data_IF_573481729528
#
_entry.id   IF_573481729528
#
_cell.length_a   1.000
_cell.length_b   1.000
_cell.length_c   1.000
_cell.angle_alpha   90.00
_cell.angle_beta   90.00
_cell.angle_gamma   90.00
#
_symmetry.space_group_name_H-M   'P 1'
#
loop_
_entity.id
_entity.type
_entity.pdbx_description
1 polymer ?
#
# COMPACT_ATOMS: atom_id res chain seq x y z
N UNK A 1 -63.46 20.62 15.16
CA UNK A 1 -62.37 20.96 15.80
C UNK A 1 -61.66 19.97 15.29
N UNK A 2 -61.22 20.76 13.82
CA UNK A 2 -60.76 22.01 14.05
C UNK A 2 -59.16 22.82 14.99
N UNK A 3 -57.89 22.82 14.69
CA UNK A 3 -56.83 23.54 14.61
C UNK A 3 -55.96 22.88 15.72
N UNK A 4 -54.65 22.69 15.51
CA UNK A 4 -53.40 23.00 15.75
C UNK A 4 -52.40 22.19 15.56
N UNK A 5 -51.45 22.16 14.85
CA UNK A 5 -50.05 21.98 14.99
C UNK A 5 -49.41 22.33 13.59
N UNK A 6 -48.97 23.24 13.29
CA UNK A 6 -47.60 23.67 12.11
C UNK A 6 -46.82 24.59 12.60
N UNK A 7 -45.25 23.88 13.38
CA UNK A 7 -44.11 24.43 13.46
C UNK A 7 -43.46 23.68 13.87
N UNK A 8 -42.31 22.95 12.91
CA UNK A 8 -41.07 22.10 13.34
C UNK A 8 -40.57 22.55 11.83
N UNK A 9 -40.45 23.05 10.78
CA UNK A 9 -39.41 22.67 9.78
C UNK A 9 -39.00 23.69 9.49
N UNK A 10 -38.46 24.45 10.24
CA UNK A 10 -37.34 25.63 10.45
C UNK A 10 -35.73 25.34 10.79
N UNK A 11 -35.67 24.36 11.70
CA UNK A 11 -34.83 23.74 12.38
C UNK A 11 -33.78 23.06 11.80
N UNK A 12 -33.86 22.46 10.82
CA UNK A 12 -33.14 21.65 10.14
C UNK A 12 -32.41 22.14 8.81
N UNK A 13 -32.84 23.05 8.58
CA UNK A 13 -32.34 23.47 6.98
C UNK A 13 -31.25 24.31 8.20
N UNK A 14 -31.33 24.79 9.34
CA UNK A 14 -30.37 25.26 9.61
C UNK A 14 -28.73 24.79 9.78
N UNK A 15 -29.09 23.77 10.61
CA UNK A 15 -28.24 22.73 10.73
C UNK A 15 -27.21 22.29 9.36
N UNK A 16 -27.93 22.20 8.36
CA UNK A 16 -27.90 21.46 7.01
C UNK A 16 -26.44 22.76 6.55
N UNK A 17 -26.55 23.80 6.55
CA UNK A 17 -26.20 25.25 6.40
C UNK A 17 -24.94 25.51 7.21
N UNK A 18 -25.10 25.11 8.29
CA UNK A 18 -24.02 24.94 9.33
C UNK A 18 -22.72 23.97 8.61
N UNK A 19 -23.15 22.61 8.65
CA UNK A 19 -22.27 21.51 8.12
C UNK A 19 -21.78 21.71 7.18
N UNK A 20 -22.25 22.64 5.63
CA UNK A 20 -21.40 23.24 4.92
C UNK A 20 -20.31 24.36 4.91
N UNK A 21 -20.80 24.95 5.37
CA UNK A 21 -19.72 25.93 5.93
C UNK A 21 -18.81 25.60 6.72
N UNK A 22 -19.17 24.73 7.34
CA UNK A 22 -17.66 23.88 8.43
C UNK A 22 -16.78 23.36 7.27
N UNK A 23 -17.69 22.53 6.09
CA UNK A 23 -17.05 21.34 4.99
C UNK A 23 -15.82 22.45 4.26
N UNK A 24 -16.50 23.82 4.01
CA UNK A 24 -15.74 24.65 3.04
C UNK A 24 -14.38 25.46 4.16
N UNK A 25 -14.71 25.68 5.11
CA UNK A 25 -13.63 26.30 5.79
C UNK A 25 -12.59 25.23 6.30
N UNK A 26 -12.81 23.69 6.10
CA UNK A 26 -11.45 22.86 6.55
C UNK A 26 -11.03 22.48 5.61
N UNK A 27 -11.63 22.85 4.27
CA UNK A 27 -10.83 22.37 3.08
C UNK A 27 -10.30 24.23 2.38
N UNK A 28 -10.16 25.04 2.69
CA UNK A 28 -9.58 26.18 2.73
C UNK A 28 -8.87 26.33 3.82
N UNK A 29 -8.38 25.90 4.93
CA UNK A 29 -7.19 25.71 5.77
C UNK A 29 -6.23 24.55 5.24
N UNK A 30 -6.56 23.30 5.01
CA UNK A 30 -5.87 22.48 4.13
C UNK A 30 -5.24 22.64 3.29
N UNK A 31 -5.61 23.91 2.13
CA UNK A 31 -4.73 24.71 1.22
C UNK A 31 -4.08 25.37 1.53
N UNK A 32 -4.03 26.40 2.58
CA UNK A 32 -3.27 27.56 3.04
C UNK A 32 -2.47 26.38 4.15
N UNK A 33 -2.54 25.74 4.42
CA UNK A 33 -1.33 24.40 5.03
C UNK A 33 -0.02 23.92 3.82
N UNK A 34 -0.69 23.44 2.59
CA UNK A 34 -0.09 22.82 1.49
C UNK A 34 0.49 24.25 1.04
N UNK A 35 0.22 24.85 0.51
CA UNK A 35 0.98 26.69 0.09
C UNK A 35 2.02 26.90 0.87
N UNK A 36 1.58 26.72 2.34
CA UNK A 36 3.31 27.15 3.40
C UNK A 36 4.04 26.21 3.33
N UNK A 37 3.37 24.71 3.12
CA UNK A 37 4.97 23.67 3.38
C UNK A 37 5.43 24.15 1.28
N UNK A 38 4.45 23.99 0.70
CA UNK A 38 5.54 24.24 -0.67
C UNK A 38 6.49 25.43 -0.44
N UNK A 39 6.20 27.15 -0.07
CA UNK A 39 6.39 27.71 0.24
C UNK A 39 8.22 27.73 1.20
N UNK A 40 8.11 26.78 2.05
CA UNK A 40 9.07 26.39 2.63
C UNK A 40 10.31 25.12 2.21
N UNK A 41 9.23 24.42 1.19
CA UNK A 41 10.20 23.35 0.23
C UNK A 41 11.11 24.33 -0.58
N UNK A 42 10.55 25.48 -0.96
CA UNK A 42 10.99 26.26 -2.16
C UNK A 42 11.98 27.33 -1.48
N UNK A 43 11.87 27.68 -0.08
CA UNK A 43 12.67 28.44 0.62
C UNK A 43 13.61 27.94 0.85
N UNK A 44 13.98 26.28 1.19
CA UNK A 44 15.26 25.40 1.22
C UNK A 44 15.80 25.23 -0.01
N UNK A 45 15.32 25.18 -1.35
CA UNK A 45 16.03 24.58 -2.60
C UNK A 45 16.23 25.59 -3.16
N UNK A 46 16.33 27.31 -2.41
CA UNK A 46 17.20 28.61 -2.91
C UNK A 46 18.49 28.74 -2.34
N UNK A 47 19.37 28.12 -1.03
CA UNK A 47 20.44 28.36 -0.49
C UNK A 47 21.37 28.02 -0.90
N UNK A 48 22.42 29.00 -1.49
CA UNK A 48 23.76 29.19 -2.25
C UNK A 48 24.54 28.13 -1.42
N UNK A 49 25.31 27.45 -2.11
CA UNK A 49 26.51 26.44 -1.72
C UNK A 49 26.92 27.20 -1.05
N UNK A 50 27.45 27.43 0.25
CA UNK A 50 28.67 27.48 1.08
C UNK A 50 30.21 26.75 1.38
N UNK A 51 30.67 26.96 1.52
CA UNK A 51 31.69 25.66 1.39
C UNK A 51 31.86 24.58 2.39
N UNK A 52 32.85 23.55 2.41
CA UNK A 52 32.40 22.33 2.83
C UNK A 52 33.27 22.54 4.55
N UNK A 53 32.59 22.48 5.99
CA UNK A 53 33.13 23.14 7.16
C UNK A 53 33.97 21.82 7.69
N UNK A 54 35.30 21.92 7.58
CA UNK A 54 36.21 20.81 8.06
C UNK A 54 35.98 20.26 9.70
N UNK A 55 35.36 19.04 10.00
CA UNK A 55 35.28 18.62 11.27
C UNK A 55 36.12 18.06 12.10
N UNK A 56 36.55 19.19 13.42
CA UNK A 56 37.35 18.77 14.15
C UNK A 56 37.44 17.58 14.80
N UNK A 57 37.80 16.55 15.16
CA UNK A 57 37.74 15.21 15.92
C UNK A 57 37.92 15.99 17.17
N UNK A 58 37.35 15.74 17.74
CA UNK A 58 37.64 15.85 19.29
C UNK A 58 37.71 14.57 20.44
N UNK A 59 38.79 14.27 20.30
CA UNK A 59 39.57 12.68 21.68
C UNK A 59 38.71 13.29 23.18
N UNK A 60 37.57 12.28 23.63
CA UNK A 60 37.14 12.27 24.54
C UNK A 60 37.81 11.42 25.70
N UNK A 61 38.95 11.28 26.34
CA UNK A 61 39.76 10.32 27.60
C UNK A 61 38.40 10.14 28.40
N UNK A 62 38.17 9.14 28.72
CA UNK A 62 37.15 7.87 29.22
C UNK A 62 38.00 7.07 30.14
N UNK A 63 38.65 7.44 31.56
CA UNK A 63 39.71 6.69 32.35
C UNK A 63 38.72 5.30 32.07
N UNK A 64 39.70 4.29 32.55
CA UNK A 64 39.21 2.42 33.00
C UNK A 64 39.89 2.96 34.25
N UNK A 65 39.40 1.34 34.98
CA UNK A 65 39.92 1.19 36.33
C UNK A 65 38.94 -0.26 36.60
N UNK A 66 39.12 -1.18 37.46
CA UNK A 66 39.46 -2.61 36.67
C UNK A 66 38.66 -3.77 38.06
N UNK A 67 38.88 -4.70 37.07
CA UNK A 67 38.93 -6.09 38.29
C UNK A 67 37.37 -6.64 38.49
N UNK A 68 37.55 -8.21 38.58
CA UNK A 68 38.34 -9.74 38.43
C UNK A 68 37.70 -10.37 37.97
N UNK A 69 38.51 -11.34 37.96
CA UNK A 69 38.80 -12.99 36.95
C UNK A 69 37.48 -13.43 37.45
N UNK A 70 36.94 -14.75 36.21
CA UNK A 70 36.52 -15.99 36.13
C UNK A 70 36.94 -16.92 35.42
N UNK A 71 38.18 -17.30 35.19
CA UNK A 71 39.18 -18.76 34.00
C UNK A 71 37.94 -19.47 33.98
N UNK A 72 38.20 -20.37 32.39
CA UNK A 72 37.54 -21.42 32.05
C UNK A 72 38.21 -21.44 30.55
N UNK A 73 39.20 -21.67 30.72
CA UNK A 73 39.48 -22.35 29.13
C UNK A 73 39.73 -23.45 28.50
N UNK A 74 38.53 -23.88 27.41
CA UNK A 74 39.15 -24.97 26.41
C UNK A 74 39.43 -24.71 25.18
N UNK A 75 40.84 -24.81 24.48
CA UNK A 75 41.31 -24.99 23.56
C UNK A 75 40.80 -26.28 22.56
N UNK A 76 41.04 -26.70 21.24
CA UNK A 76 41.57 -25.63 20.53
C UNK A 76 40.81 -26.14 18.93
N UNK A 77 40.74 -26.28 17.59
CA UNK A 77 42.19 -25.96 17.23
C UNK A 77 41.51 -25.31 15.48
N UNK A 78 43.06 -24.94 14.80
CA UNK A 78 42.71 -25.05 13.17
C UNK A 78 42.08 -24.28 12.52
N UNK A 79 42.90 -23.63 11.45
CA UNK A 79 44.21 -23.47 10.51
C UNK A 79 44.36 -22.53 9.60
N UNK A 80 45.14 -21.78 9.51
CA UNK A 80 45.31 -20.45 8.60
C UNK A 80 46.00 -21.70 8.14
N UNK A 81 45.52 -20.03 6.24
CA UNK A 81 46.32 -20.02 5.26
C UNK A 81 46.83 -19.24 4.57
N UNK A 82 48.00 -18.52 4.74
CA UNK A 82 48.45 -16.97 3.82
C UNK A 82 48.91 -16.97 2.60
N UNK A 83 49.06 -16.24 1.87
CA UNK A 83 49.51 -15.39 1.07
C UNK A 83 49.87 -15.97 -0.58
N UNK A 84 49.47 -15.42 -1.88
CA UNK A 84 49.79 -14.97 -2.75
C UNK A 84 49.91 -14.24 -3.37
N UNK A 85 51.12 -13.28 -3.97
CA UNK A 85 51.33 -12.03 -4.64
C UNK A 85 51.83 -11.80 -5.44
N UNK A 86 51.66 -11.14 -6.77
CA UNK A 86 52.48 -10.18 -7.55
C UNK A 86 51.82 -10.39 -8.81
N UNK A 87 51.51 -9.11 -10.00
CA UNK A 87 52.97 -8.15 -10.14
C UNK A 87 52.36 -7.68 -11.00
N UNK A 88 52.36 -6.48 -11.41
CA UNK A 88 52.67 -5.00 -12.14
C UNK A 88 52.27 -4.75 -13.32
N UNK A 89 52.05 -3.52 -13.61
CA UNK A 89 52.68 -2.80 -14.59
C UNK A 89 51.86 -1.07 -14.37
N UNK A 90 52.15 0.39 -14.37
CA UNK A 90 53.34 1.05 -14.80
C UNK A 90 53.16 0.77 -16.31
N UNK A 91 52.71 2.81 -16.42
CA UNK A 91 53.62 4.01 -16.86
C UNK A 91 53.14 5.31 -17.19
N UNK A 92 53.59 6.17 -16.33
CA UNK A 92 53.97 7.39 -17.50
C UNK A 92 52.16 8.21 -17.81
N UNK A 93 51.99 9.55 -17.41
CA UNK A 93 53.40 11.03 -16.81
C UNK A 93 53.24 11.95 -17.40
N UNK A 94 53.33 12.85 -16.49
CA UNK A 94 53.68 14.85 -16.51
C UNK A 94 52.94 15.80 -16.68
N UNK A 95 53.59 16.13 -15.57
CA UNK A 95 52.85 17.71 -15.21
C UNK A 95 52.92 18.86 -16.45
N UNK A 96 52.53 19.96 -16.21
CA UNK A 96 52.84 21.71 -15.79
C UNK A 96 51.64 22.15 -15.42
N UNK A 97 52.59 22.84 -14.21
CA UNK A 97 51.94 24.25 -13.95
C UNK A 97 52.12 25.52 -14.57
N UNK A 98 51.29 26.78 -14.57
CA UNK A 98 52.01 27.75 -13.94
C UNK A 98 51.33 29.24 -14.26
N UNK A 99 50.68 29.92 -13.04
CA UNK A 99 50.28 31.78 -13.23
C UNK A 99 49.67 32.24 -13.70
N UNK A 100 48.84 32.64 -13.31
CA UNK A 100 48.49 33.99 -12.48
C UNK A 100 48.57 35.51 -13.49
N UNK A 101 47.57 36.32 -13.45
CA UNK A 101 48.05 37.62 -12.94
C UNK A 101 46.45 38.04 -13.25
N UNK A 102 46.28 39.01 -12.33
CA UNK A 102 44.95 40.24 -11.93
C UNK A 102 45.23 41.21 -12.71
N UNK A 103 44.14 41.90 -13.16
CA UNK A 103 44.23 43.32 -13.10
C UNK A 103 42.85 44.21 -13.91
N UNK A 104 42.03 45.12 -12.75
CA UNK A 104 41.82 46.29 -12.95
C UNK A 104 41.20 47.33 -13.50
N UNK A 105 39.78 47.51 -13.21
CA UNK A 105 39.29 49.19 -13.31
C UNK A 105 38.65 49.61 -15.00
N UNK A 106 37.85 50.23 -15.31
CA UNK A 106 37.93 51.31 -14.88
C UNK A 106 36.29 52.12 -16.21
N UNK A 107 35.57 52.77 -15.26
CA UNK A 107 34.48 53.63 -15.55
C UNK A 107 34.34 54.22 -16.98
N UNK A 108 33.44 54.25 -17.20
CA UNK A 108 32.90 55.55 -18.17
C UNK A 108 32.77 56.20 -19.63
N UNK A 109 31.18 56.56 -19.98
CA UNK A 109 31.30 57.07 -21.04
C UNK A 109 30.21 56.51 -22.06
N UNK A 110 28.98 57.27 -21.90
CA UNK A 110 27.80 57.71 -22.90
C UNK A 110 28.53 58.03 -24.30
N UNK A 111 28.58 57.59 -25.30
CA UNK A 111 28.36 58.28 -26.72
C UNK A 111 27.44 57.51 -27.81
N UNK A 112 26.06 58.17 -28.23
CA UNK A 112 25.38 57.72 -29.21
C UNK A 112 26.06 57.67 -30.57
N UNK A 113 26.52 56.94 -31.07
CA UNK A 113 26.56 56.60 -32.54
C UNK A 113 25.59 55.95 -33.42
N UNK A 114 24.89 56.71 -34.42
CA UNK A 114 24.24 55.61 -35.44
C UNK A 114 25.08 54.88 -36.05
N UNK A 115 24.69 53.43 -36.44
CA UNK A 115 25.46 52.43 -36.92
C UNK A 115 24.39 51.64 -37.71
N UNK A 116 24.99 51.81 -39.32
CA UNK A 116 24.50 51.10 -40.15
C UNK A 116 24.30 49.54 -39.78
N UNK A 117 23.47 49.19 -40.29
CA UNK A 117 23.14 47.55 -40.36
C UNK A 117 24.60 46.72 -41.07
N UNK A 118 25.22 46.11 -40.79
CA UNK A 118 26.43 45.42 -41.74
C UNK A 118 25.64 44.05 -42.39
N UNK A 119 25.65 44.52 -43.42
CA UNK A 119 25.48 42.76 -44.63
C UNK A 119 26.22 41.89 -43.93
N UNK A 120 25.84 40.99 -43.23
CA UNK A 120 26.51 39.79 -42.99
C UNK A 120 26.87 38.99 -43.83
N UNK A 121 27.92 38.66 -44.48
CA UNK A 121 28.34 37.60 -45.25
C UNK A 121 27.40 36.07 -45.28
N UNK A 122 26.84 35.59 -46.38
CA UNK A 122 26.17 34.28 -46.09
C UNK A 122 27.17 32.87 -45.37
N UNK A 123 28.51 33.38 -45.24
CA UNK A 123 29.04 31.93 -44.86
C UNK A 123 29.30 32.10 -43.08
N UNK A 124 29.14 33.16 -42.82
CA UNK A 124 29.16 32.94 -41.07
C UNK A 124 27.47 32.69 -40.52
N UNK A 125 26.53 33.31 -41.08
CA UNK A 125 25.48 32.75 -40.41
C UNK A 125 25.28 30.83 -40.65
N UNK A 126 25.88 30.52 -41.29
CA UNK A 126 26.08 29.19 -41.64
C UNK A 126 26.64 28.30 -40.12
N UNK A 127 28.03 29.02 -40.12
CA UNK A 127 28.67 29.06 -38.63
C UNK A 127 28.16 29.22 -37.33
N UNK A 128 27.49 30.03 -37.22
CA UNK A 128 26.24 30.31 -36.45
C UNK A 128 25.07 29.44 -35.99
N UNK A 129 24.69 29.02 -37.06
CA UNK A 129 23.32 28.22 -36.86
C UNK A 129 23.97 26.36 -36.71
N UNK A 130 25.32 26.16 -37.12
CA UNK A 130 25.75 24.52 -36.79
C UNK A 130 26.31 24.97 -35.53
N UNK A 131 26.93 26.12 -34.70
CA UNK A 131 27.49 26.03 -33.30
C UNK A 131 25.82 26.12 -32.84
N UNK A 132 24.88 26.57 -33.06
CA UNK A 132 23.93 26.96 -32.02
C UNK A 132 23.17 26.05 -32.21
N UNK A 133 23.26 24.56 -32.96
CA UNK A 133 22.29 23.75 -32.84
C UNK A 133 22.79 22.46 -32.09
N UNK A 134 24.71 22.72 -31.92
CA UNK A 134 25.01 21.75 -31.00
C UNK A 134 24.60 21.32 -29.73
N UNK A 135 24.15 22.58 -29.08
CA UNK A 135 23.67 22.52 -27.72
C UNK A 135 22.02 21.54 -27.48
N UNK A 136 21.59 21.97 -28.45
CA UNK A 136 19.97 22.04 -28.83
C UNK A 136 20.36 19.91 -28.87
N UNK A 137 20.79 19.40 -29.92
CA UNK A 137 21.21 18.33 -29.80
C UNK A 137 21.74 17.28 -28.50
N UNK A 138 22.87 17.90 -28.08
CA UNK A 138 23.21 17.31 -26.58
C UNK A 138 22.05 17.57 -25.88
N UNK A 139 20.97 18.37 -25.32
CA UNK A 139 20.17 18.44 -24.84
C UNK A 139 19.19 17.44 -24.92
N UNK A 140 18.84 17.50 -26.29
CA UNK A 140 17.93 16.38 -26.88
C UNK A 140 18.89 14.77 -26.54
N UNK A 141 19.42 14.58 -27.00
CA UNK A 141 20.79 13.06 -26.52
C UNK A 141 20.85 13.29 -24.97
N UNK A 142 21.09 13.94 -23.91
CA UNK A 142 20.89 13.65 -22.75
C UNK A 142 19.32 13.68 -21.56
N UNK A 143 18.08 14.67 -23.09
CA UNK A 143 16.69 13.85 -22.68
C UNK A 143 16.33 12.81 -23.37
N UNK A 144 16.69 11.95 -23.71
CA UNK A 144 16.80 10.75 -24.82
C UNK A 144 16.90 9.61 -23.40
N UNK A 145 18.70 10.37 -22.75
CA UNK A 145 19.19 9.03 -21.74
C UNK A 145 18.55 9.30 -20.80
N UNK A 146 17.95 10.39 -20.07
CA UNK A 146 17.31 10.92 -18.88
C UNK A 146 15.47 10.24 -19.00
N UNK A 147 15.15 9.74 -20.63
CA UNK A 147 14.05 8.85 -19.98
C UNK A 147 14.59 7.17 -20.15
N UNK A 148 14.88 7.33 -18.49
CA UNK A 148 15.10 5.77 -18.18
C UNK A 148 13.75 4.99 -18.42
N UNK A 149 13.78 4.15 -19.29
CA UNK A 149 13.04 3.06 -19.18
C UNK A 149 12.17 2.74 -17.89
N UNK A 150 11.18 3.47 -17.77
CA UNK A 150 10.13 3.43 -16.65
C UNK A 150 9.45 1.82 -16.88
N UNK A 151 10.00 0.98 -16.29
CA UNK A 151 9.50 -0.30 -16.20
C UNK A 151 7.92 -0.01 -15.44
N UNK A 152 6.87 -0.10 -16.29
CA UNK A 152 5.77 0.16 -15.48
C UNK A 152 6.06 -1.41 -15.14
N UNK A 153 6.24 -1.22 -13.48
CA UNK A 153 5.95 -2.76 -12.41
C UNK A 153 4.55 -2.85 -12.35
N UNK A 154 4.45 -4.22 -13.24
CA UNK A 154 3.14 -4.35 -13.02
C UNK A 154 2.69 -5.08 -11.70
N UNK A 155 1.86 -5.43 -11.66
CA UNK A 155 1.59 -6.01 -10.58
C UNK A 155 2.33 -7.82 -9.60
N UNK A 156 2.99 -8.35 -11.31
CA UNK A 156 3.45 -9.61 -11.30
C UNK A 156 5.39 -9.67 -11.34
N UNK A 157 5.91 -8.55 -11.30
CA UNK A 157 7.29 -8.30 -11.91
C UNK A 157 8.33 -8.50 -10.34
N UNK A 158 7.66 -9.49 -9.30
CA UNK A 158 8.43 -9.36 -8.32
C UNK A 158 8.80 -10.88 -8.27
N UNK A 159 8.86 -11.81 -8.87
CA UNK A 159 9.19 -12.89 -8.41
C UNK A 159 10.87 -13.71 -7.96
N UNK A 160 11.25 -12.80 -6.78
CA UNK A 160 12.57 -13.81 -6.41
C UNK A 160 11.35 -14.15 -5.30
N UNK A 161 12.41 -15.36 -4.40
CA UNK A 161 11.86 -16.27 -3.17
C UNK A 161 11.29 -15.47 -2.22
N UNK A 162 11.59 -14.36 -1.62
CA UNK A 162 11.38 -13.29 -0.80
C UNK A 162 10.07 -12.34 -1.44
N UNK A 163 9.55 -12.41 -2.58
CA UNK A 163 8.52 -12.08 -3.02
C UNK A 163 7.42 -12.93 -3.64
N UNK A 164 7.83 -14.36 -3.43
CA UNK A 164 7.13 -15.20 -3.73
C UNK A 164 5.75 -15.23 -3.47
N UNK A 165 4.81 -15.26 -4.36
CA UNK A 165 3.45 -14.98 -4.35
C UNK A 165 2.29 -15.57 -3.22
N UNK A 166 3.09 -16.62 -2.87
CA UNK A 166 2.34 -17.45 -1.76
C UNK A 166 3.04 -16.70 -0.08
N UNK A 167 3.40 -16.00 -0.45
CA UNK A 167 3.87 -15.03 0.64
C UNK A 167 3.48 -13.17 0.52
N UNK A 168 2.70 -12.84 -0.43
CA UNK A 168 1.54 -11.79 -0.84
C UNK A 168 0.24 -12.01 0.13
N UNK A 169 0.16 -11.29 1.39
CA UNK A 169 -1.06 -11.29 2.51
C UNK A 169 -2.27 -10.65 1.49
N UNK A 170 -2.98 -10.59 0.87
CA UNK A 170 -4.08 -9.85 0.08
C UNK A 170 -5.14 -9.42 1.43
N UNK A 171 -5.74 -10.29 2.02
CA UNK A 171 -7.01 -9.90 2.94
C UNK A 171 -7.25 -10.69 4.60
N UNK A 172 -7.58 -10.29 5.43
CA UNK A 172 -7.49 -10.43 6.26
C UNK A 172 -9.43 -10.17 7.00
N UNK A 173 -9.99 -11.43 7.42
CA UNK A 173 -11.59 -11.53 7.99
C UNK A 173 -11.43 -12.18 9.14
N UNK A 174 -12.24 -11.37 9.69
CA UNK A 174 -12.40 -11.77 10.87
C UNK A 174 -14.41 -11.57 11.35
N UNK A 175 -14.76 -12.54 11.49
CA UNK A 175 -16.50 -12.12 11.61
C UNK A 175 -16.83 -13.93 12.64
N UNK A 176 -18.34 -13.61 13.20
CA UNK A 176 -19.07 -14.96 13.90
C UNK A 176 -19.07 -15.77 13.18
N UNK A 177 -18.88 -16.33 13.25
CA UNK A 177 -19.63 -17.99 11.48
C UNK A 177 -20.72 -18.19 11.91
N UNK A 178 -21.06 -17.74 10.73
CA UNK A 178 -22.73 -17.71 9.92
C UNK A 178 -23.33 -18.78 10.61
N UNK A 179 -23.19 -20.29 10.64
CA UNK A 179 -23.57 -21.49 10.69
C UNK A 179 -23.62 -21.40 12.31
N UNK A 180 -22.54 -20.82 13.40
CA UNK A 180 -22.24 -20.74 14.79
C UNK A 180 -22.12 -20.00 15.30
N UNK A 181 -22.91 -18.74 15.70
CA UNK A 181 -22.58 -17.29 16.33
C UNK A 181 -21.46 -17.68 18.07
N UNK A 182 -21.55 -19.24 18.63
CA UNK A 182 -20.36 -19.23 19.37
C UNK A 182 -19.11 -19.25 19.23
N UNK A 183 -18.64 -19.29 17.64
CA UNK A 183 -17.32 -19.60 16.98
C UNK A 183 -17.08 -18.64 16.52
N UNK A 184 -15.70 -17.97 16.59
CA UNK A 184 -14.97 -17.16 15.95
C UNK A 184 -14.57 -17.27 14.30
N UNK A 185 -14.94 -17.09 13.03
CA UNK A 185 -13.86 -17.24 12.35
C UNK A 185 -13.09 -16.41 11.48
N UNK A 186 -11.46 -16.85 11.50
CA UNK A 186 -10.38 -15.97 11.21
C UNK A 186 -10.17 -16.37 9.74
N UNK A 187 -10.04 -15.77 8.85
CA UNK A 187 -9.64 -15.94 7.50
C UNK A 187 -8.71 -15.09 7.02
N UNK A 188 -7.64 -15.43 6.12
CA UNK A 188 -6.11 -15.00 6.06
C UNK A 188 -6.29 -15.68 4.30
N UNK A 189 -6.27 -14.66 3.32
CA UNK A 189 -6.11 -14.97 2.04
C UNK A 189 -4.97 -14.35 1.51
N UNK A 190 -4.24 -15.91 0.77
CA UNK A 190 -2.82 -14.92 0.12
C UNK A 190 -3.34 -15.37 -0.99
N UNK A 191 -2.01 -14.97 -1.92
CA UNK A 191 -1.92 -14.80 -3.17
C UNK A 191 -2.63 -14.17 -4.20
N UNK A 192 -2.76 -13.08 -3.99
CA UNK A 192 -3.47 -11.96 -4.66
C UNK A 192 -4.47 -12.42 -6.20
N UNK A 193 -3.92 -12.94 -6.73
CA UNK A 193 -4.35 -13.06 -8.46
C UNK A 193 -3.96 -14.78 -8.81
N UNK A 194 -4.21 -15.68 -8.66
CA UNK A 194 -4.00 -16.79 -9.44
C UNK A 194 -4.61 -17.14 -10.75
N UNK A 195 -3.96 -17.01 -11.57
CA UNK A 195 -4.46 -17.26 -12.94
C UNK A 195 -5.52 -18.87 -12.55
N UNK A 196 -6.97 -18.68 -13.40
CA UNK A 196 -7.76 -19.83 -13.47
C UNK A 196 -7.27 -21.18 -13.64
N UNK A 197 -7.54 -22.10 -12.43
CA UNK A 197 -7.13 -23.57 -12.48
C UNK A 197 -5.13 -23.18 -12.17
N UNK A 198 -4.47 -22.45 -11.52
CA UNK A 198 -3.67 -22.51 -11.36
C UNK A 198 -3.88 -22.37 -9.12
N UNK A 199 -2.85 -22.91 -8.95
CA UNK A 199 -2.88 -23.36 -7.12
C UNK A 199 -1.39 -22.76 -7.25
N UNK A 200 -1.07 -21.56 -5.45
CA UNK A 200 0.05 -21.62 -5.72
C UNK A 200 0.00 -22.67 -4.12
N UNK A 201 1.55 -23.63 -4.01
CA UNK A 201 1.47 -24.15 -2.60
C UNK A 201 2.31 -23.00 -1.18
N UNK A 202 1.40 -23.35 -0.46
CA UNK A 202 2.41 -22.49 1.03
C UNK A 202 3.65 -22.53 1.01
N UNK A 203 4.45 -21.79 1.30
CA UNK A 203 5.66 -21.87 1.38
C UNK A 203 6.04 -22.66 2.48
N UNK A 204 6.98 -23.49 1.77
CA UNK A 204 7.73 -24.16 3.45
C UNK A 204 8.76 -23.70 4.40
N UNK A 205 8.81 -22.23 4.24
CA UNK A 205 9.94 -21.15 4.31
C UNK A 205 9.34 -20.05 5.12
N UNK A 206 7.83 -20.31 5.03
CA UNK A 206 7.09 -19.19 6.01
C UNK A 206 6.16 -19.87 6.62
N UNK A 207 5.98 -18.69 7.71
CA UNK A 207 4.94 -18.90 8.70
C UNK A 207 3.40 -17.89 8.48
N UNK A 208 2.77 -18.55 8.72
CA UNK A 208 1.45 -17.89 8.23
C UNK A 208 0.65 -17.54 9.67
N UNK A 209 0.50 -16.16 9.84
CA UNK A 209 0.31 -16.29 11.77
C UNK A 209 -1.55 -15.57 11.65
N UNK A 210 -2.20 -15.65 12.09
CA UNK A 210 -3.49 -15.25 12.78
C UNK A 210 -3.80 -14.93 14.02
N UNK A 211 -3.78 -13.45 14.17
CA UNK A 211 -3.24 -12.84 15.50
C UNK A 211 -4.51 -12.49 16.22
N UNK A 212 -5.34 -12.94 17.56
CA UNK A 212 -5.81 -12.45 18.60
C UNK A 212 -5.72 -11.63 19.60
N UNK A 213 -6.40 -10.68 19.74
CA UNK A 213 -5.60 -10.05 21.03
C UNK A 213 -7.35 -9.34 22.26
N UNK A 214 -7.84 -9.47 23.13
CA UNK A 214 -8.91 -9.29 23.40
C UNK A 214 -8.69 -8.10 23.62
N UNK A 215 -9.77 -6.92 23.70
CA UNK A 215 -9.89 -6.12 23.94
C UNK A 215 -11.39 -5.51 24.89
N UNK A 216 -11.58 -4.24 25.51
CA UNK A 216 -12.37 -4.12 26.80
C UNK A 216 -13.84 -3.77 25.98
N UNK A 217 -13.40 -3.02 24.81
CA UNK A 217 -14.51 -2.63 23.86
C UNK A 217 -14.34 -2.45 22.89
N UNK A 218 -15.27 -2.27 22.34
CA UNK A 218 -15.20 -2.03 20.68
C UNK A 218 -14.42 -0.36 20.52
N UNK A 219 -14.43 0.55 21.42
CA UNK A 219 -13.62 1.50 21.56
C UNK A 219 -12.46 1.82 21.76
N UNK A 220 -11.93 1.09 22.16
CA UNK A 220 -10.44 0.59 22.97
C UNK A 220 -9.43 0.57 21.71
N UNK A 221 -8.34 1.40 21.90
CA UNK A 221 -7.30 1.46 21.08
C UNK A 221 -7.00 0.15 21.06
N UNK A 222 -6.62 -0.82 19.50
CA UNK A 222 -5.85 -1.95 19.15
C UNK A 222 -4.50 -1.62 20.08
N UNK A 223 -4.21 -2.95 20.35
CA UNK A 223 -2.83 -3.12 21.34
C UNK A 223 -2.32 -4.22 20.31
N UNK A 224 -0.68 -4.30 20.24
CA UNK A 224 0.06 -5.47 19.66
C UNK A 224 0.48 -6.35 20.59
N UNK A 225 -0.52 -6.84 21.14
CA UNK A 225 -0.48 -8.01 22.09
C UNK A 225 -1.25 -9.17 21.70
N UNK A 226 -0.69 -10.09 21.45
CA UNK A 226 -0.77 -11.70 21.28
C UNK A 226 -1.00 -11.79 22.64
N UNK A 227 -2.65 -12.24 22.85
CA UNK A 227 -3.52 -13.08 23.46
C UNK A 227 -3.54 -14.33 23.35
N UNK A 228 -3.31 -14.62 21.63
CA UNK A 228 -3.47 -15.93 21.20
C UNK A 228 -2.99 -15.40 19.82
N UNK A 229 -1.83 -16.80 19.09
CA UNK A 229 -1.59 -16.89 18.56
C UNK A 229 -1.67 -18.03 17.62
N UNK A 230 -2.10 -18.09 16.54
CA UNK A 230 -2.19 -19.54 15.69
C UNK A 230 -1.49 -19.34 14.28
N UNK A 231 -0.55 -19.72 14.59
CA UNK A 231 0.89 -20.16 13.28
C UNK A 231 0.60 -21.35 12.58
N UNK A 232 0.83 -21.39 11.36
CA UNK A 232 0.71 -22.34 10.17
C UNK A 232 2.41 -21.90 9.51
N UNK A 233 2.67 -24.05 9.29
CA UNK A 233 3.45 -24.01 8.79
C UNK A 233 3.64 -24.87 7.60
N UNK A 234 3.91 -25.26 6.62
CA UNK A 234 3.45 -25.82 5.95
C UNK A 234 4.82 -27.27 5.18
N UNK A 235 4.64 -28.13 5.12
CA UNK A 235 5.74 -28.85 4.85
C UNK A 235 5.68 -29.48 3.20
N UNK A 236 6.32 -29.69 2.47
CA UNK A 236 6.37 -29.82 1.15
C UNK A 236 5.37 -30.33 0.25
N UNK A 237 5.09 -30.28 -0.58
CA UNK A 237 4.04 -30.36 -1.64
C UNK A 237 4.03 -31.74 -2.17
N UNK A 238 2.86 -32.99 -1.91
CA UNK A 238 3.18 -34.18 -2.45
C UNK A 238 2.99 -34.14 -3.92
N UNK A 239 2.69 -34.90 -4.96
CA UNK A 239 2.27 -35.22 -6.24
C UNK A 239 1.29 -34.90 -6.88
N UNK A 240 0.00 -34.52 -5.71
CA UNK A 240 -0.83 -33.78 -6.19
C UNK A 240 -1.59 -32.17 -5.72
N UNK A 241 0.12 -31.55 -4.88
CA UNK A 241 -0.06 -30.24 -4.57
C UNK A 241 -0.99 -30.07 -3.08
N UNK A 242 -1.20 -31.52 -2.49
CA UNK A 242 -1.18 -31.15 -1.75
C UNK A 242 -0.04 -31.18 -0.14
N UNK A 243 -0.29 -30.59 0.61
CA UNK A 243 0.72 -30.04 2.01
C UNK A 243 0.27 -30.50 3.42
N UNK A 244 1.33 -31.24 3.65
CA UNK A 244 0.42 -31.58 5.34
C UNK A 244 1.48 -30.09 6.20
N UNK A 245 0.29 -29.36 7.00
CA UNK A 245 0.72 -28.36 7.73
C UNK A 245 0.17 -28.59 9.16
N UNK A 246 1.43 -27.81 10.07
CA UNK A 246 1.78 -27.76 11.68
C UNK A 246 0.84 -26.22 11.73
N UNK A 247 -0.33 -26.61 12.61
CA UNK A 247 -0.64 -25.24 13.53
C UNK A 247 -0.37 -25.82 14.78
N UNK A 248 0.53 -24.33 15.47
CA UNK A 248 0.74 -24.24 16.32
C UNK A 248 -0.19 -23.05 17.31
N UNK A 249 -0.41 -23.33 18.31
CA UNK A 249 -1.18 -22.15 18.81
C UNK A 249 -0.35 -21.94 20.16
N UNK A 250 0.10 -20.34 20.44
CA UNK A 250 0.55 -19.96 21.24
C UNK A 250 -0.85 -18.96 22.20
N UNK A 251 -0.23 -18.69 23.49
CA UNK A 251 -1.20 -18.19 24.34
C UNK A 251 -0.23 -17.15 25.41
N UNK A 252 -0.70 -16.26 25.53
CA UNK A 252 1.04 -14.73 25.57
C UNK A 252 1.91 -15.32 25.43
N UNK A 253 2.21 -15.70 24.10
CA UNK A 253 3.56 -15.70 23.68
C UNK A 253 3.97 -17.28 24.70
N UNK A 254 3.48 -17.90 25.02
CA UNK A 254 3.83 -19.46 25.22
C UNK A 254 3.12 -20.60 24.43
N UNK A 255 3.99 -21.64 24.11
CA UNK A 255 3.03 -22.27 23.17
C UNK A 255 2.78 -23.34 24.25
N UNK A 256 1.07 -23.43 23.35
CA UNK A 256 0.51 -24.61 23.84
C UNK A 256 0.29 -25.79 23.31
N UNK A 257 0.87 -26.13 22.36
CA UNK A 257 0.96 -27.20 21.51
C UNK A 257 0.97 -26.95 19.86
N UNK A 258 0.79 -28.40 19.34
CA UNK A 258 0.67 -28.69 17.71
C UNK A 258 -0.32 -29.57 17.36
N UNK A 259 -0.76 -29.46 16.31
CA UNK A 259 -1.73 -30.14 15.58
C UNK A 259 -1.56 -30.13 14.08
N UNK A 260 -1.32 -31.32 13.57
CA UNK A 260 -1.31 -31.69 11.66
C UNK A 260 -2.58 -32.11 11.46
N UNK A 261 -2.54 -31.48 10.22
CA UNK A 261 -3.54 -31.41 9.19
C UNK A 261 -3.17 -31.36 7.39
N UNK A 262 -3.92 -31.23 6.62
CA UNK A 262 -3.89 -31.37 4.95
C UNK A 262 -4.37 -30.30 4.61
N UNK A 263 -4.04 -29.32 3.86
CA UNK A 263 -4.36 -28.71 2.67
C UNK A 263 -5.23 -29.32 1.78
N UNK A 264 -5.66 -28.75 0.98
CA UNK A 264 -6.93 -29.22 -0.38
C UNK A 264 -6.09 -28.84 -1.34
N UNK A 265 -6.57 -30.26 -2.33
CA UNK A 265 -5.97 -30.01 -3.75
C UNK A 265 -6.81 -29.54 -4.55
N UNK A 266 -6.19 -29.23 -5.58
CA UNK A 266 -7.35 -28.18 -6.26
C UNK A 266 -8.53 -28.36 -7.26
N UNK A 267 -8.17 -29.64 -7.49
CA UNK A 267 -9.26 -30.34 -8.05
C UNK A 267 -10.67 -31.02 -7.17
N UNK A 268 -10.34 -31.22 -6.30
CA UNK A 268 -11.42 -31.64 -5.24
C UNK A 268 -12.46 -30.09 -4.60
N UNK A 269 -11.13 -29.09 -4.68
CA UNK A 269 -11.48 -27.69 -4.05
C UNK A 269 -12.56 -27.00 -5.47
N UNK A 270 -12.15 -27.68 -6.77
CA UNK A 270 -12.92 -26.72 -7.68
C UNK A 270 -14.36 -27.87 -7.69
N UNK A 271 -14.61 -28.83 -7.34
CA UNK A 271 -15.64 -30.01 -6.71
C UNK A 271 -16.42 -29.41 -5.70
N UNK A 272 -16.66 -28.75 -5.18
CA UNK A 272 -16.66 -28.18 -3.81
C UNK A 272 -16.13 -29.58 -2.67
N UNK A 273 -15.37 -30.48 -2.60
CA UNK A 273 -14.77 -31.02 -1.88
C UNK A 273 -13.80 -30.37 -1.19
N UNK A 274 -13.70 -29.93 -0.23
CA UNK A 274 -12.92 -30.04 1.10
C UNK A 274 -11.98 -30.36 2.03
N UNK A 275 -10.96 -30.46 2.66
CA UNK A 275 -10.68 -31.27 3.50
C UNK A 275 -10.55 -30.36 4.82
N UNK A 276 -11.60 -31.05 5.37
CA UNK A 276 -11.93 -29.93 6.85
C UNK A 276 -10.91 -30.47 7.67
N UNK A 277 -9.84 -29.88 8.34
CA UNK A 277 -8.65 -30.36 9.74
C UNK A 277 -9.79 -30.45 11.12
N UNK A 278 -10.13 -31.25 11.94
CA UNK A 278 -10.07 -30.72 13.46
C UNK A 278 -8.96 -31.47 14.26
N UNK A 279 -9.34 -30.85 15.57
CA UNK A 279 -8.66 -31.07 16.51
C UNK A 279 -8.41 -30.12 17.78
N UNK A 280 -7.94 -30.71 18.58
CA UNK A 280 -7.89 -29.58 20.16
C UNK A 280 -6.34 -29.67 20.56
N UNK A 281 -5.86 -27.75 20.85
CA UNK A 281 -4.54 -27.83 21.09
C UNK A 281 -4.36 -26.75 22.37
N UNK A 282 -4.17 -27.40 23.60
CA UNK A 282 -4.17 -26.75 24.54
C UNK A 282 -5.28 -26.49 25.28
N UNK A 283 -6.09 -27.75 24.78
CA UNK A 283 -8.01 -26.87 25.24
C UNK A 283 -8.37 -26.22 24.53
N UNK A 284 -8.07 -26.18 23.07
CA UNK A 284 -8.71 -24.89 22.03
C UNK A 284 -8.85 -26.36 20.99
N UNK A 285 -10.49 -26.08 20.62
CA UNK A 285 -10.71 -26.67 19.61
C UNK A 285 -10.32 -26.35 18.48
N UNK A 286 -9.70 -26.69 17.32
CA UNK A 286 -9.51 -26.29 16.45
C UNK A 286 -10.57 -26.64 14.54
N UNK A 287 -11.20 -25.98 14.33
CA UNK A 287 -11.38 -26.67 13.07
C UNK A 287 -11.23 -25.41 12.16
N UNK A 288 -10.24 -26.27 10.64
CA UNK A 288 -10.16 -25.46 9.76
C UNK A 288 -9.51 -25.51 8.63
N UNK A 289 -9.58 -24.78 7.39
CA UNK A 289 -9.54 -24.94 6.21
C UNK A 289 -8.72 -24.51 5.38
N UNK A 290 -7.77 -25.05 4.80
CA UNK A 290 -6.35 -24.43 4.06
C UNK A 290 -6.51 -24.82 2.33
N UNK A 291 -6.62 -24.04 1.43
CA UNK A 291 -7.11 -24.37 0.63
C UNK A 291 -7.48 -23.37 -0.81
N UNK A 292 -7.30 -23.50 -1.91
CA UNK A 292 -8.29 -22.52 -2.82
C UNK A 292 -9.38 -22.15 -3.11
N UNK A 293 -9.77 -21.02 -2.94
CA UNK A 293 -11.04 -20.30 -2.67
C UNK A 293 -11.22 -19.35 -3.77
N UNK A 294 -12.59 -19.14 -4.25
CA UNK A 294 -12.95 -18.19 -5.14
C UNK A 294 -12.77 -16.98 -4.17
N UNK A 295 -12.23 -16.09 -4.38
CA UNK A 295 -11.97 -14.62 -3.83
C UNK A 295 -13.73 -13.84 -3.71
N UNK A 296 -13.32 -13.89 -2.63
CA UNK A 296 -14.85 -13.27 -2.07
C UNK A 296 -14.54 -11.34 -2.54
N UNK A 297 -13.49 -10.80 -2.95
CA UNK A 297 -13.45 -9.42 -3.44
C UNK A 297 -14.63 -9.30 -4.54
N UNK A 298 -15.63 -9.31 -4.69
CA UNK A 298 -16.46 -8.47 -5.94
C UNK A 298 -16.50 -7.07 -6.15
N UNK A 299 -15.93 -6.83 -6.65
CA UNK A 299 -15.56 -5.22 -7.40
C UNK A 299 -16.03 -4.87 -9.49
N UNK A 300 -17.10 -4.16 -9.27
CA UNK A 300 -17.22 -3.72 -10.67
C UNK A 300 -16.27 -2.79 -10.88
N UNK A 301 -15.27 -2.96 -11.57
CA UNK A 301 -14.28 -2.15 -12.45
C UNK A 301 -14.79 -1.24 -13.14
N UNK A 302 -15.80 -2.20 -13.74
CA UNK A 302 -16.90 -1.16 -14.86
C UNK A 302 -17.73 -0.14 -14.62
N UNK A 303 -18.47 -0.54 -13.10
CA UNK A 303 -18.93 0.94 -12.51
C UNK A 303 -18.29 1.21 -11.78
N UNK A 304 -17.04 1.30 -11.39
CA UNK A 304 -16.08 2.08 -10.59
C UNK A 304 -15.95 3.17 -11.37
N UNK A 305 -15.10 2.59 -12.49
CA UNK A 305 -15.22 3.53 -14.18
C UNK A 305 -16.12 4.51 -14.70
N UNK A 306 -17.57 4.12 -14.62
CA UNK A 306 -18.70 4.90 -15.10
C UNK A 306 -18.76 6.06 -13.88
N UNK A 307 -18.82 5.46 -12.28
CA UNK A 307 -18.93 6.88 -11.26
C UNK A 307 -17.80 7.83 -11.22
N UNK A 308 -16.77 7.26 -11.79
CA UNK A 308 -15.64 7.98 -11.82
C UNK A 308 -15.73 9.28 -12.94
N UNK A 309 -15.99 8.75 -14.07
CA UNK A 309 -16.20 9.71 -15.24
C UNK A 309 -17.53 10.90 -14.53
N UNK A 310 -18.69 10.06 -14.86
CA UNK A 310 -19.75 10.68 -13.84
C UNK A 310 -19.31 11.83 -13.14
N UNK A 311 -18.44 11.48 -11.53
CA UNK A 311 -18.28 12.65 -11.32
C UNK A 311 -17.20 13.33 -11.62
N UNK A 312 -16.28 13.40 -12.58
CA UNK A 312 -15.01 14.21 -12.80
C UNK A 312 -15.91 15.15 -13.66
N UNK A 313 -17.27 14.59 -14.75
CA UNK A 313 -18.32 15.43 -15.42
C UNK A 313 -18.68 16.49 -14.48
N UNK A 314 -19.91 15.54 -13.80
CA UNK A 314 -20.14 16.52 -12.84
C UNK A 314 -19.76 17.79 -11.83
N UNK A 315 -18.47 17.57 -11.72
CA UNK A 315 -17.72 18.45 -11.06
C UNK A 315 -17.05 19.48 -11.52
N UNK A 316 -16.42 19.22 -12.59
CA UNK A 316 -15.51 19.56 -13.42
C UNK A 316 -15.54 19.59 -15.21
N UNK A 317 -16.50 19.16 -15.50
CA UNK A 317 -16.53 18.64 -16.81
C UNK A 317 -17.57 19.65 -17.78
N UNK A 318 -17.76 20.79 -17.33
CA UNK A 318 -18.58 21.71 -17.70
C UNK A 318 -17.43 23.23 -18.33
N UNK A 319 -17.97 23.86 -18.92
CA UNK A 319 -17.35 24.95 -19.65
C UNK A 319 -16.38 25.55 -18.78
N UNK A 320 -15.71 26.09 -18.73
CA UNK A 320 -14.16 26.55 -18.20
C UNK A 320 -14.17 25.61 -16.91
N UNK A 321 -14.30 24.81 -16.65
CA UNK A 321 -13.66 23.93 -15.55
C UNK A 321 -14.75 23.71 -14.54
N UNK A 322 -15.89 24.53 -14.99
CA UNK A 322 -17.29 24.43 -13.81
C UNK A 322 -17.70 22.66 -13.84
N UNK A 323 -18.87 22.73 -12.94
CA UNK A 323 -19.32 21.45 -12.96
C UNK A 323 -20.25 21.34 -13.83
N UNK A 324 -20.83 20.18 -14.63
CA UNK A 324 -21.65 20.09 -15.49
C UNK A 324 -23.10 19.47 -14.78
N UNK A 325 -23.95 20.52 -14.45
CA UNK A 325 -25.00 20.06 -13.85
C UNK A 325 -25.75 19.03 -14.81
N UNK A 326 -25.89 18.75 -15.64
CA UNK A 326 -26.14 17.82 -16.51
C UNK A 326 -25.70 16.54 -17.16
N UNK A 327 -24.74 16.09 -16.55
CA UNK A 327 -23.90 14.87 -16.26
C UNK A 327 -24.61 13.79 -15.41
N UNK A 328 -24.99 12.87 -16.36
CA UNK A 328 -26.12 11.72 -15.90
C UNK A 328 -25.41 10.43 -15.43
N UNK A 329 -25.26 9.32 -13.96
CA UNK A 329 -24.92 8.00 -14.26
C UNK A 329 -25.78 7.08 -14.46
N UNK A 330 -25.69 6.21 -15.50
CA UNK A 330 -26.50 5.15 -15.86
C UNK A 330 -27.09 4.69 -14.34
N UNK A 331 -28.46 4.06 -14.75
CA UNK A 331 -28.93 3.25 -13.68
C UNK A 331 -27.88 1.92 -13.34
N UNK A 332 -27.78 1.34 -12.18
CA UNK A 332 -26.91 0.04 -11.88
C UNK A 332 -28.14 -0.91 -12.14
N UNK A 333 -27.51 -2.14 -11.90
CA UNK A 333 -28.07 -3.30 -12.80
C UNK A 333 -29.33 -3.54 -11.98
N UNK A 334 -30.19 -3.39 -11.40
CA UNK A 334 -30.95 -3.17 -10.70
C UNK A 334 -32.14 -2.29 -11.34
N UNK A 335 -31.72 -1.32 -12.03
CA UNK A 335 -32.44 -0.16 -12.75
C UNK A 335 -32.42 0.75 -11.54
N UNK A 336 -31.60 0.88 -10.25
CA UNK A 336 -31.49 2.00 -9.00
C UNK A 336 -30.69 3.05 -9.75
N UNK A 337 -31.60 4.29 -9.54
CA UNK A 337 -30.85 5.21 -10.32
C UNK A 337 -29.89 6.61 -9.03
N UNK A 338 -28.69 6.79 -9.76
CA UNK A 338 -28.01 7.76 -8.64
C UNK A 338 -29.35 8.56 -8.08
N UNK A 339 -29.22 8.42 -6.70
CA UNK A 339 -29.24 10.28 -5.73
C UNK A 339 -31.25 9.95 -6.08
N UNK A 340 -32.03 9.11 -6.89
CA UNK A 340 -32.91 8.87 -6.35
C UNK A 340 -33.45 8.82 -4.95
N UNK A 341 -32.97 8.06 -4.21
CA UNK A 341 -33.25 8.04 -3.22
C UNK A 341 -32.98 8.94 -2.08
N UNK A 342 -32.20 9.74 -2.55
CA UNK A 342 -31.83 10.93 -1.60
C UNK A 342 -32.53 12.66 -1.88
N UNK A 343 -33.25 12.39 -2.83
CA UNK A 343 -34.28 13.47 -3.07
C UNK A 343 -35.89 13.34 -2.28
N UNK A 344 -36.16 14.08 -1.58
CA UNK A 344 -37.48 14.08 -0.74
C UNK A 344 -38.54 13.75 -1.77
N UNK A 345 -39.51 12.48 -1.73
CA UNK A 345 -40.37 12.30 -2.10
C UNK A 345 -39.87 11.23 -3.58
N UNK A 346 -38.77 10.38 -3.60
CA UNK A 346 -38.33 9.63 -4.12
C UNK A 346 -38.98 8.13 -4.03
N UNK A 347 -39.21 7.01 -4.84
CA UNK A 347 -39.65 5.83 -4.60
C UNK A 347 -39.35 4.68 -3.46
N UNK A 348 -38.18 5.05 -2.94
CA UNK A 348 -37.11 4.19 -1.96
C UNK A 348 -38.01 4.85 -0.51
N UNK A 349 -37.89 6.26 -0.49
CA UNK A 349 -38.39 6.79 0.59
C UNK A 349 -39.71 5.97 1.44
N UNK A 350 -40.38 5.22 0.89
CA UNK A 350 -41.80 3.95 1.12
C UNK A 350 -41.01 2.38 1.58
N UNK A 351 -40.00 2.42 1.04
CA UNK A 351 -39.81 0.89 1.12
C UNK A 351 -39.14 0.28 2.37
N UNK A 352 -38.69 0.90 2.93
CA UNK A 352 -37.68 0.75 4.28
C UNK A 352 -38.40 1.25 5.61
N UNK A 353 -40.14 0.97 5.77
CA UNK A 353 -40.17 1.27 7.02
C UNK A 353 -40.20 2.63 7.02
N UNK A 354 -39.46 3.74 6.85
CA UNK A 354 -39.37 4.96 6.92
C UNK A 354 -37.95 5.48 7.56
N UNK A 355 -37.51 4.66 7.82
CA UNK A 355 -35.66 4.51 7.92
C UNK A 355 -34.70 4.74 6.70
N UNK A 356 -34.45 5.24 6.24
CA UNK A 356 -33.53 5.82 5.20
C UNK A 356 -32.15 4.78 5.37
N UNK A 357 -32.03 3.20 4.81
CA UNK A 357 -31.31 2.38 4.88
C UNK A 357 -29.80 3.68 4.87
N UNK A 358 -28.55 3.26 4.99
CA UNK A 358 -27.65 3.94 5.20
C UNK A 358 -27.09 3.64 3.87
N UNK A 359 -27.20 2.78 3.02
CA UNK A 359 -26.97 2.23 1.89
C UNK A 359 -27.72 3.27 1.00
N UNK A 360 -28.89 4.13 0.93
CA UNK A 360 -29.68 5.14 0.31
C UNK A 360 -28.81 5.19 -1.20
N UNK A 361 -27.50 5.55 -1.34
CA UNK A 361 -26.34 5.77 -2.19
C UNK A 361 -25.92 4.34 -3.03
N UNK A 362 -26.89 3.89 -3.69
CA UNK A 362 -26.38 3.14 -4.91
C UNK A 362 -25.66 3.05 -5.96
N UNK A 363 -24.47 3.33 -5.56
CA UNK A 363 -23.42 4.20 -6.77
C UNK A 363 -23.17 2.52 -7.29
N UNK A 364 -22.73 1.69 -6.92
CA UNK A 364 -22.65 0.61 -7.36
C UNK A 364 -23.57 -0.44 -7.66
N UNK A 365 -23.00 -1.35 -8.87
CA UNK A 365 -23.76 -2.60 -8.85
C UNK A 365 -23.96 -3.48 -7.96
N UNK A 366 -25.27 -4.43 -7.21
CA UNK A 366 -25.07 -5.26 -5.72
C UNK A 366 -24.43 -6.56 -6.38
N UNK A 367 -23.61 -7.06 -5.43
CA UNK A 367 -22.88 -8.44 -5.84
C UNK A 367 -23.72 -9.24 -6.77
N UNK A 368 -25.07 -9.36 -6.63
CA UNK A 368 -25.39 -10.48 -7.29
C UNK A 368 -25.70 -10.23 -9.09
N UNK A 369 -25.24 -8.87 -9.15
CA UNK A 369 -25.45 -8.47 -10.75
C UNK A 369 -23.79 -7.53 -11.25
N UNK A 370 -23.11 -7.12 -10.47
CA UNK A 370 -21.65 -6.46 -10.83
C UNK A 370 -21.01 -7.59 -11.33
N UNK A 371 -20.57 -7.26 -12.70
CA UNK A 371 -19.48 -7.82 -13.47
C UNK A 371 -18.14 -8.35 -12.65
N UNK A 372 -18.01 -9.50 -11.88
CA UNK A 372 -17.11 -9.77 -11.31
C UNK A 372 -15.54 -10.18 -11.76
N UNK A 373 -15.16 -8.93 -12.31
CA UNK A 373 -14.24 -9.12 -13.07
C UNK A 373 -13.18 -10.66 -12.29
N UNK A 374 -13.05 -10.96 -11.00
CA UNK A 374 -12.53 -11.74 -9.83
C UNK A 374 -12.83 -12.96 -10.37
N UNK A 375 -13.66 -13.24 -10.99
CA UNK A 375 -14.54 -14.48 -10.93
C UNK A 375 -14.14 -15.34 -11.85
N UNK A 376 -13.72 -16.35 -10.78
CA UNK A 376 -12.98 -17.77 -11.39
C UNK A 376 -10.98 -17.72 -10.98
N UNK A 377 -10.72 -16.30 -10.57
CA UNK A 377 -9.80 -16.01 -9.85
C UNK A 377 -9.93 -16.93 -8.57
N UNK A 378 -8.88 -17.61 -7.98
CA UNK A 378 -8.64 -18.33 -7.01
C UNK A 378 -7.90 -17.13 -6.21
N UNK A 379 -8.07 -17.50 -4.76
CA UNK A 379 -6.50 -17.28 -3.73
C UNK A 379 -6.81 -18.61 -2.71
N UNK A 380 -5.33 -18.22 -2.49
CA UNK A 380 -5.90 -19.55 -1.43
C UNK A 380 -5.83 -19.31 0.35
N UNK A 381 -6.78 -19.67 0.76
CA UNK A 381 -6.98 -18.93 2.22
C UNK A 381 -6.94 -20.24 3.30
N UNK A 382 -6.56 -19.83 4.04
CA UNK A 382 -6.48 -20.53 5.57
C UNK A 382 -7.58 -19.77 6.46
N UNK A 383 -8.96 -20.52 6.76
CA UNK A 383 -9.60 -20.47 7.48
C UNK A 383 -9.39 -21.47 8.68
N UNK A 384 -9.61 -20.45 9.96
CA UNK A 384 -9.47 -20.98 11.40
C UNK A 384 -11.23 -20.58 12.02
N UNK A 385 -11.62 -21.62 12.35
CA UNK A 385 -12.95 -21.68 12.89
C UNK A 385 -12.78 -21.55 14.93
N UNK A 386 -13.04 -20.74 15.67
CA UNK A 386 -12.44 -21.26 17.08
C UNK A 386 -13.41 -20.87 18.17
N UNK A 387 -14.00 -21.88 19.11
CA UNK A 387 -14.81 -21.06 20.23
C UNK A 387 -14.88 -20.18 20.83
N UNK A 388 -15.46 -19.39 20.57
CA UNK A 388 -14.96 -17.71 21.20
C UNK A 388 -14.76 -17.95 22.82
N UNK A 389 -15.58 -19.26 23.62
CA UNK A 389 -15.66 -19.09 24.90
C UNK A 389 -13.81 -19.41 25.37
N UNK A 390 -13.04 -20.50 24.82
CA UNK A 390 -11.87 -21.20 24.85
C UNK A 390 -11.11 -19.77 24.35
N UNK A 391 -11.14 -18.77 24.02
CA UNK A 391 -10.73 -17.52 23.69
C UNK A 391 -10.47 -16.69 24.83
N UNK A 392 -11.62 -16.73 26.04
CA UNK A 392 -11.79 -16.03 27.45
C UNK A 392 -12.30 -14.57 27.24
N UNK A 393 -12.66 -14.57 26.38
CA UNK A 393 -12.70 -12.78 25.81
C UNK A 393 -14.92 -13.08 25.06
N UNK A 394 -15.12 -11.47 24.67
CA UNK A 394 -16.25 -10.95 24.04
C UNK A 394 -16.05 -10.36 22.79
N UNK A 395 -14.93 -9.46 22.80
CA UNK A 395 -14.50 -8.83 21.51
C UNK A 395 -13.31 -8.67 21.04
N UNK A 396 -12.79 -9.02 20.22
CA UNK A 396 -11.19 -9.43 20.34
C UNK A 396 -10.74 -7.91 18.74
N UNK A 397 -9.49 -8.36 18.61
CA UNK A 397 -9.06 -7.29 17.72
C UNK A 397 -8.12 -8.33 17.34
N UNK A 398 -7.71 -8.37 15.85
CA UNK A 398 -6.99 -9.69 14.79
C UNK A 398 -6.77 -8.80 13.48
N UNK A 399 -5.33 -9.54 13.84
CA UNK A 399 -4.69 -9.15 12.32
C UNK A 399 -3.87 -11.02 11.60
N UNK A 400 -3.46 -10.60 10.28
CA UNK A 400 -2.89 -11.42 9.89
C UNK A 400 -1.19 -11.32 9.57
N UNK A 401 -0.11 -11.87 9.25
CA UNK A 401 0.92 -11.64 9.45
C UNK A 401 1.71 -13.12 8.19
N UNK A 402 2.48 -12.96 7.65
CA UNK A 402 2.86 -14.00 6.84
C UNK A 402 4.70 -13.46 7.26
N UNK A 403 5.64 -14.31 7.83
CA UNK A 403 6.75 -14.08 7.80
C UNK A 403 7.89 -15.12 7.36
N UNK A 404 8.84 -14.98 7.04
CA UNK A 404 9.91 -15.86 6.72
C UNK A 404 11.24 -15.91 7.24
N UNK A 405 11.52 -17.08 8.02
CA UNK A 405 12.52 -17.27 8.93
C UNK A 405 13.91 -17.20 7.63
N UNK A 406 14.77 -16.24 8.29
CA UNK A 406 15.60 -15.50 7.63
C UNK A 406 17.02 -16.77 8.03
#
# INVERSE_FOLDING_TARGET
MAVAQRAGVGGELGQLGTAIAAGVAVQAHQRDRADRQRAQHDARSSRPCSEPSVARVREHHGRLQPSILGVGAVRATGRAGSIESRSARDRSGSRKHSYIAAGLQRRGGCRGWFRVAPSYAKGEQMKRIVLASLPVVAVIAMVAVAVRTSYASDHDDGETDLKARALNLSDHFAFKSPGDPTKLSLIMYFNPRSLPGKQYTLSTKARYELHVSKVAARTTAPTSKDDYLFRFEAGPADATGVQTVTVTVFKDGAQLGTHTGMTTAIGPSKAGAITTNTGTVGGIDLKYFIGPRADSFAFDVVRFFQVRAFLASRFFGGANGNGNASATLADNCRGDKFLANLLPGGPAAGEAGGVPDADVINLFNPPSCAPDFTKNLNVTAIVLNVPIAQLGGAIFDTWSTISVSE
#
